data_IF_142275167647
#
_entry.id   IF_142275167647
#
_cell.length_a   1.000
_cell.length_b   1.000
_cell.length_c   1.000
_cell.angle_alpha   90.00
_cell.angle_beta   90.00
_cell.angle_gamma   90.00
#
_symmetry.space_group_name_H-M   'P 1'
#
loop_
_entity.id
_entity.type
_entity.pdbx_description
1 polymer ?
#
# COMPACT_ATOMS: atom_id res chain seq x y z
N UNK A 1 -30.60 -0.75 -15.56
CA UNK A 1 -28.81 -0.58 -15.79
C UNK A 1 -28.52 -1.76 -16.49
N UNK A 2 -27.52 -1.75 -17.34
CA UNK A 2 -26.95 -3.07 -17.67
C UNK A 2 -25.44 -2.59 -17.19
N UNK A 3 -24.92 -4.14 -17.09
CA UNK A 3 -23.36 -4.09 -16.74
C UNK A 3 -22.09 -2.79 -16.78
N UNK A 4 -22.84 -3.11 -18.32
CA UNK A 4 -21.62 -1.85 -19.28
C UNK A 4 -21.99 -0.46 -19.15
N UNK A 5 -23.53 0.05 -18.94
CA UNK A 5 -23.54 1.16 -18.32
C UNK A 5 -22.61 1.74 -17.17
N UNK A 6 -22.67 0.43 -16.38
CA UNK A 6 -21.67 0.63 -14.86
C UNK A 6 -20.22 0.65 -14.84
N UNK A 7 -19.98 -0.03 -16.22
CA UNK A 7 -18.43 0.11 -15.93
C UNK A 7 -17.79 1.34 -16.65
N UNK A 8 -18.79 2.00 -17.82
CA UNK A 8 -18.42 3.46 -18.43
C UNK A 8 -18.28 4.70 -17.22
N UNK A 9 -19.60 4.10 -16.91
CA UNK A 9 -19.42 5.26 -15.39
C UNK A 9 -18.33 5.25 -14.42
N UNK A 10 -17.56 4.13 -14.06
CA UNK A 10 -16.74 4.07 -12.88
C UNK A 10 -14.90 4.40 -13.42
N UNK A 11 -15.19 4.58 -14.83
CA UNK A 11 -13.89 4.69 -15.06
C UNK A 11 -13.51 6.35 -14.80
N UNK A 12 -14.68 7.12 -15.48
CA UNK A 12 -13.98 8.77 -15.09
C UNK A 12 -13.91 8.92 -13.46
N UNK A 13 -14.88 8.16 -12.92
CA UNK A 13 -14.55 8.56 -11.46
C UNK A 13 -13.43 7.68 -10.88
N UNK A 14 -12.42 6.98 -11.12
CA UNK A 14 -11.45 6.27 -10.91
C UNK A 14 -10.57 7.22 -11.11
N UNK A 15 -10.43 8.03 -12.04
CA UNK A 15 -9.24 8.85 -13.05
C UNK A 15 -9.28 10.23 -12.28
N UNK A 16 -10.75 10.61 -11.40
CA UNK A 16 -10.58 11.70 -10.95
C UNK A 16 -9.98 11.26 -9.29
N UNK A 17 -10.51 10.29 -9.06
CA UNK A 17 -9.50 10.07 -7.40
C UNK A 17 -8.15 9.88 -7.59
N UNK A 18 -7.72 8.92 -8.68
CA UNK A 18 -6.64 8.92 -8.76
C UNK A 18 -6.19 10.16 -9.17
N UNK A 19 -6.03 11.25 -9.86
CA UNK A 19 -5.80 11.86 -9.91
C UNK A 19 -5.45 13.16 -8.59
N UNK A 20 -6.41 13.03 -8.07
CA UNK A 20 -6.96 13.78 -6.33
C UNK A 20 -5.83 13.17 -5.49
N UNK A 21 -5.37 11.84 -5.51
CA UNK A 21 -4.41 11.08 -5.03
C UNK A 21 -3.30 11.69 -5.32
N UNK A 22 -2.94 11.70 -6.55
CA UNK A 22 -1.51 11.93 -7.00
C UNK A 22 -1.02 13.43 -7.06
N UNK A 23 -2.32 14.56 -6.81
CA UNK A 23 -1.50 15.73 -6.18
C UNK A 23 -1.87 15.85 -4.84
N UNK A 24 -1.69 14.84 -3.91
CA UNK A 24 -2.26 15.55 -2.64
C UNK A 24 -0.72 15.90 -2.17
N UNK A 25 -0.95 16.84 -1.38
CA UNK A 25 0.32 17.69 -0.90
C UNK A 25 1.21 16.90 0.08
N UNK A 26 0.44 16.12 0.78
CA UNK A 26 0.98 15.18 1.51
C UNK A 26 2.02 14.25 0.78
N UNK A 27 2.12 14.04 -0.60
CA UNK A 27 3.04 13.16 -0.92
C UNK A 27 4.02 13.89 -1.12
N UNK A 28 4.05 15.69 -1.19
CA UNK A 28 5.28 16.29 -1.72
C UNK A 28 6.26 15.55 -0.99
N UNK A 29 6.19 15.57 0.61
CA UNK A 29 7.84 15.27 1.06
C UNK A 29 8.30 14.29 0.52
N UNK A 30 7.77 13.21 -0.19
CA UNK A 30 8.73 11.92 -0.61
C UNK A 30 9.19 12.46 -1.57
N UNK A 31 9.00 13.15 -3.06
CA UNK A 31 10.29 13.74 -3.37
C UNK A 31 11.18 14.42 -2.71
N UNK A 32 11.07 15.20 -1.63
CA UNK A 32 11.85 16.27 -0.75
C UNK A 32 12.98 15.08 0.18
N UNK A 33 12.36 13.78 0.78
CA UNK A 33 13.01 13.21 0.79
C UNK A 33 13.92 12.38 0.37
N UNK A 34 13.92 12.02 -0.91
CA UNK A 34 14.59 11.83 -1.88
C UNK A 34 15.35 12.20 -2.60
N UNK A 35 15.31 13.85 -2.41
CA UNK A 35 16.55 14.67 -2.82
C UNK A 35 17.20 15.04 -1.31
N UNK A 36 16.72 15.22 -0.48
CA UNK A 36 17.76 15.52 0.60
C UNK A 36 18.73 14.35 1.06
N UNK A 37 17.91 12.95 0.62
CA UNK A 37 19.05 11.71 1.04
C UNK A 37 19.80 11.47 -0.45
N UNK A 38 19.69 11.59 -1.10
CA UNK A 38 20.47 11.95 -2.61
C UNK A 38 21.68 12.87 -2.56
N UNK A 39 21.34 13.84 -1.59
CA UNK A 39 22.19 15.10 -1.45
C UNK A 39 23.48 15.15 -0.74
N UNK A 40 22.48 14.80 0.45
CA UNK A 40 23.74 14.47 1.61
C UNK A 40 24.79 13.07 1.21
N UNK A 41 24.06 11.92 0.17
CA UNK A 41 24.96 11.06 -0.22
C UNK A 41 26.33 11.63 -1.06
N UNK A 42 25.78 12.76 -1.96
CA UNK A 42 26.29 13.39 -3.21
C UNK A 42 27.36 13.66 -2.97
N UNK A 43 28.07 14.41 -1.69
CA UNK A 43 28.66 15.24 -0.46
C UNK A 43 30.09 13.91 -0.03
N UNK A 44 29.10 12.55 0.29
CA UNK A 44 30.46 11.69 0.77
C UNK A 44 31.36 10.42 0.37
N UNK A 45 31.59 10.76 -1.13
CA UNK A 45 32.49 10.34 -1.65
C UNK A 45 32.21 8.91 -2.94
N UNK A 46 30.75 9.27 -3.41
CA UNK A 46 29.67 8.47 -4.62
C UNK A 46 29.04 7.40 -4.31
N UNK A 47 28.11 7.21 -5.59
CA UNK A 47 27.23 6.90 -5.36
C UNK A 47 27.82 5.17 -5.89
N UNK A 48 27.16 4.27 -5.28
CA UNK A 48 27.41 2.90 -5.84
C UNK A 48 26.05 2.59 -5.95
N UNK A 49 25.93 1.66 -6.98
CA UNK A 49 24.43 1.06 -7.58
C UNK A 49 23.80 0.32 -6.36
N UNK A 50 24.82 0.12 -5.15
CA UNK A 50 24.17 -0.76 -4.03
C UNK A 50 23.28 0.75 -3.27
N UNK A 51 23.82 1.57 -3.52
CA UNK A 51 23.22 3.04 -2.75
C UNK A 51 22.46 3.17 -3.52
N UNK A 52 21.62 3.64 -4.83
CA UNK A 52 20.49 3.88 -5.11
C UNK A 52 19.77 2.49 -5.27
N UNK A 53 19.70 1.56 -5.19
CA UNK A 53 19.05 0.27 -5.12
C UNK A 53 18.40 0.30 -3.86
N UNK A 54 19.25 0.30 -2.24
CA UNK A 54 18.79 1.21 -1.22
C UNK A 54 18.00 2.13 -1.39
N UNK A 55 18.53 3.08 -1.94
CA UNK A 55 17.58 4.14 -1.62
C UNK A 55 16.00 4.02 -2.83
N UNK A 56 16.14 3.82 -3.40
CA UNK A 56 14.50 3.45 -4.07
C UNK A 56 13.70 2.33 -3.36
N UNK A 57 14.15 1.00 -2.54
CA UNK A 57 13.91 0.81 -1.99
C UNK A 57 12.97 1.07 -0.22
N UNK A 58 14.35 1.74 -0.04
CA UNK A 58 13.35 2.50 1.22
C UNK A 58 12.50 3.91 1.11
N UNK A 59 12.68 4.38 0.11
CA UNK A 59 11.80 5.78 -0.20
C UNK A 59 10.52 4.71 -0.56
N UNK A 60 10.63 3.75 -1.71
CA UNK A 60 9.12 2.93 -2.34
C UNK A 60 8.87 2.70 -1.00
N UNK A 61 9.60 1.28 -0.14
CA UNK A 61 8.87 0.64 0.10
C UNK A 61 8.97 0.91 1.92
N UNK A 62 9.56 2.03 2.71
CA UNK A 62 9.65 2.42 3.69
C UNK A 62 8.86 3.61 3.76
N UNK A 63 8.86 4.93 3.04
CA UNK A 63 8.20 6.36 3.19
C UNK A 63 6.78 6.12 2.57
N UNK A 64 6.80 5.65 1.54
CA UNK A 64 5.73 6.17 0.34
C UNK A 64 4.75 5.15 1.05
N UNK A 65 4.45 3.72 1.70
CA UNK A 65 3.14 3.18 2.48
C UNK A 65 2.44 4.39 3.26
N UNK A 66 3.50 4.85 4.14
CA UNK A 66 2.99 5.96 5.04
C UNK A 66 2.51 6.96 4.31
N UNK A 67 2.85 7.99 3.71
CA UNK A 67 2.52 8.85 2.90
C UNK A 67 1.28 8.51 2.13
N UNK A 68 0.98 7.74 1.32
CA UNK A 68 0.35 6.72 0.39
C UNK A 68 -1.71 7.17 1.22
N UNK A 69 -0.82 5.89 2.73
CA UNK A 69 -1.55 5.66 4.05
C UNK A 69 -2.87 7.04 4.02
N UNK A 70 -2.49 8.34 4.42
CA UNK A 70 -2.50 9.55 5.33
C UNK A 70 -3.36 9.76 4.09
N UNK A 71 -2.74 10.01 2.96
CA UNK A 71 -3.22 10.73 1.73
C UNK A 71 -4.77 10.30 1.16
N UNK A 72 -4.68 8.95 1.25
CA UNK A 72 -5.69 8.07 0.95
C UNK A 72 -6.62 8.38 1.90
N UNK A 73 -6.80 8.18 3.29
CA UNK A 73 -7.69 8.76 4.18
C UNK A 73 -7.81 9.87 4.28
N UNK A 74 -7.46 10.85 3.94
CA UNK A 74 -7.62 11.64 3.99
C UNK A 74 -8.33 12.32 2.38
N UNK A 75 -8.01 12.15 1.34
CA UNK A 75 -9.00 12.05 0.11
C UNK A 75 -10.38 10.80 0.37
N UNK A 76 -10.19 9.83 1.20
CA UNK A 76 -11.65 9.21 1.61
C UNK A 76 -12.29 9.69 1.99
N UNK A 77 -12.18 10.94 3.22
CA UNK A 77 -12.61 11.45 4.38
C UNK A 77 -13.27 12.65 3.71
N UNK A 78 -12.75 13.64 2.46
CA UNK A 78 -13.05 14.61 1.86
C UNK A 78 -14.03 15.31 2.32
N UNK A 79 -15.44 14.05 1.55
CA UNK A 79 -16.70 14.42 1.88
C UNK A 79 -17.54 14.69 2.94
N UNK A 80 -16.81 13.85 3.91
CA UNK A 80 -17.02 14.42 5.26
C UNK A 80 -16.90 15.46 5.96
N UNK A 81 -15.02 15.54 5.52
CA UNK A 81 -15.05 16.79 6.34
C UNK A 81 -15.29 18.20 6.04
N UNK A 82 -15.66 18.37 4.68
CA UNK A 82 -16.49 19.49 4.38
C UNK A 82 -17.75 19.26 3.93
N UNK A 83 -18.53 18.84 4.78
CA UNK A 83 -20.42 18.44 5.28
C UNK A 83 -20.96 18.39 4.02
N UNK A 84 -20.16 17.44 2.53
CA UNK A 84 -20.86 17.56 1.34
C UNK A 84 -21.43 16.35 1.31
N UNK A 85 -22.10 15.36 2.36
CA UNK A 85 -22.46 13.53 2.23
C UNK A 85 -23.96 14.21 1.95
N UNK A 86 -24.28 15.17 2.49
CA UNK A 86 -25.95 15.28 2.22
C UNK A 86 -26.11 15.89 0.95
N UNK A 87 -25.36 16.40 -0.09
CA UNK A 87 -25.30 16.63 -1.40
C UNK A 87 -24.98 15.19 -1.88
N UNK A 88 -24.43 14.67 -1.75
CA UNK A 88 -24.12 13.11 -2.19
C UNK A 88 -25.32 12.24 -1.82
N UNK A 89 -25.89 12.25 -1.25
CA UNK A 89 -27.26 11.47 -0.79
C UNK A 89 -28.65 11.56 -1.79
N UNK A 90 -28.61 12.84 -2.74
CA UNK A 90 -29.05 13.10 -3.80
C UNK A 90 -28.75 12.75 -4.74
N UNK A 91 -27.76 12.29 -5.11
CA UNK A 91 -27.06 11.60 -6.42
C UNK A 91 -27.13 10.57 -6.52
N UNK A 92 -27.84 10.03 -7.49
CA UNK A 92 -28.52 8.83 -7.96
C UNK A 92 -27.48 7.34 -8.40
N UNK A 93 -26.37 7.73 -7.73
CA UNK A 93 -24.83 6.70 -7.72
C UNK A 93 -24.81 5.95 -6.39
N UNK A 94 -25.15 4.33 -6.57
CA UNK A 94 -25.24 3.94 -5.30
C UNK A 94 -23.54 4.08 -5.14
N UNK A 95 -23.62 4.13 -3.55
CA UNK A 95 -22.80 4.32 -2.50
C UNK A 95 -21.06 2.95 -2.77
N UNK A 96 -21.56 1.79 -2.92
CA UNK A 96 -20.83 0.80 -3.49
C UNK A 96 -19.82 0.91 -4.43
N UNK A 97 -20.94 1.50 -5.73
CA UNK A 97 -19.89 2.04 -6.88
C UNK A 97 -18.47 2.81 -6.77
N UNK A 98 -19.17 4.25 -5.83
CA UNK A 98 -18.40 4.83 -5.82
C UNK A 98 -17.50 4.41 -4.36
N UNK A 99 -17.30 3.90 -3.87
CA UNK A 99 -16.79 3.10 -3.15
C UNK A 99 -15.62 2.62 -4.04
N UNK A 100 -16.24 1.35 -5.04
CA UNK A 100 -15.48 0.75 -5.61
C UNK A 100 -14.04 1.63 -6.53
N UNK A 101 -15.16 2.88 -7.31
CA UNK A 101 -14.25 3.47 -7.68
C UNK A 101 -13.01 4.71 -6.98
N UNK A 102 -13.17 4.77 -5.89
CA UNK A 102 -12.56 5.27 -4.77
C UNK A 102 -11.44 4.21 -4.61
N UNK A 103 -11.57 2.77 -4.24
CA UNK A 103 -10.90 2.05 -4.03
C UNK A 103 -9.87 1.96 -5.12
N UNK A 104 -10.33 1.35 -6.26
CA UNK A 104 -9.41 1.37 -7.58
C UNK A 104 -8.52 2.66 -8.21
N UNK A 105 -9.37 3.99 -7.72
CA UNK A 105 -8.61 5.33 -8.11
C UNK A 105 -7.52 5.38 -6.97
N UNK A 106 -7.62 4.72 -5.66
CA UNK A 106 -6.54 4.94 -4.77
C UNK A 106 -5.48 4.33 -4.81
N UNK A 107 -5.51 3.21 -5.08
CA UNK A 107 -4.82 1.70 -5.09
C UNK A 107 -4.00 1.76 -6.52
N UNK A 108 -4.60 2.17 -7.52
CA UNK A 108 -3.78 1.51 -9.04
C UNK A 108 -2.68 2.79 -8.93
N UNK A 109 -2.73 3.79 -8.81
CA UNK A 109 -1.35 4.50 -8.94
C UNK A 109 -0.49 4.56 -7.87
N UNK A 110 -0.42 4.04 -6.93
CA UNK A 110 0.76 3.70 -6.01
C UNK A 110 0.92 2.24 -6.33
N UNK A 111 0.43 1.36 -6.60
CA UNK A 111 0.76 -0.10 -6.96
C UNK A 111 1.08 0.35 -8.53
N UNK A 112 1.17 1.43 -9.41
CA UNK A 112 1.94 1.78 -10.64
C UNK A 112 3.62 1.84 -9.94
N UNK A 113 3.54 3.19 -9.33
CA UNK A 113 4.75 3.63 -8.63
C UNK A 113 5.38 2.32 -7.99
N UNK A 114 4.77 1.61 -6.93
CA UNK A 114 5.76 0.44 -6.86
C UNK A 114 6.23 -0.29 -7.68
N UNK A 115 5.01 -0.97 -9.08
CA UNK A 115 5.51 -1.54 -10.11
C UNK A 115 7.13 -1.05 -10.73
N UNK A 116 7.02 0.42 -10.88
CA UNK A 116 7.88 0.91 -11.65
C UNK A 116 9.25 0.96 -10.69
N UNK A 117 9.14 0.99 -9.82
CA UNK A 117 10.29 1.33 -8.60
C UNK A 117 10.87 -0.40 -8.41
N UNK A 118 10.17 -1.37 -8.88
CA UNK A 118 10.24 -2.54 -9.07
C UNK A 118 11.87 -2.87 -9.99
N UNK A 119 10.85 -2.62 -11.43
CA UNK A 119 11.41 -2.30 -12.80
C UNK A 119 12.71 -1.43 -12.53
N UNK A 120 13.08 -0.22 -12.20
CA UNK A 120 14.02 0.24 -11.84
C UNK A 120 15.47 -0.53 -11.12
N UNK A 121 14.75 -1.18 -9.76
CA UNK A 121 15.60 -1.95 -9.19
C UNK A 121 16.41 -3.18 -9.93
N UNK A 122 15.56 -4.01 -10.70
CA UNK A 122 16.00 -4.56 -11.36
C UNK A 122 16.91 -4.22 -12.80
N UNK A 123 16.80 -3.08 -13.21
CA UNK A 123 17.48 -2.63 -14.39
C UNK A 123 18.80 -2.12 -13.68
N UNK A 124 18.63 -1.70 -12.42
CA UNK A 124 20.14 -1.73 -11.61
C UNK A 124 20.81 -2.52 -11.30
N UNK A 125 20.36 -3.81 -10.67
CA UNK A 125 20.98 -5.11 -10.48
C UNK A 125 21.68 -5.56 -12.33
N UNK A 126 20.98 -5.33 -13.32
CA UNK A 126 21.46 -6.05 -14.38
C UNK A 126 22.53 -5.37 -14.77
N UNK A 127 22.70 -3.90 -14.32
CA UNK A 127 23.89 -3.25 -14.80
C UNK A 127 25.46 -2.81 -14.04
N UNK A 128 24.94 -3.38 -12.76
CA UNK A 128 25.82 -2.87 -12.15
C UNK A 128 26.65 -3.91 -10.99
N UNK A 129 26.55 -5.30 -11.62
CA UNK A 129 27.37 -6.16 -10.78
C UNK A 129 27.20 -6.35 -9.49
N UNK A 130 25.69 -6.41 -8.77
CA UNK A 130 25.73 -5.60 -7.26
C UNK A 130 26.03 -7.26 -6.54
N UNK A 131 26.64 -7.53 -5.23
CA UNK A 131 26.53 -9.06 -5.21
C UNK A 131 24.86 -9.43 -4.79
N UNK A 132 24.91 -11.10 -5.48
CA UNK A 132 23.38 -11.49 -5.35
C UNK A 132 23.01 -11.66 -3.88
N UNK A 133 23.36 -11.41 -2.93
CA UNK A 133 23.45 -11.40 -1.73
C UNK A 133 22.23 -10.11 -1.10
N UNK A 134 22.79 -9.08 -2.04
CA UNK A 134 22.50 -7.94 -1.66
C UNK A 134 20.98 -7.21 -2.40
N UNK A 135 21.01 -8.33 -3.23
CA UNK A 135 19.77 -8.75 -4.58
C UNK A 135 18.42 -8.71 -4.44
N UNK A 136 17.37 -7.80 -4.21
CA UNK A 136 16.01 -8.31 -4.11
C UNK A 136 15.58 -9.67 -4.96
N UNK A 137 15.36 -10.37 -4.86
CA UNK A 137 14.29 -12.07 -5.67
C UNK A 137 13.45 -11.07 -6.76
N UNK A 138 12.68 -11.70 -7.81
CA UNK A 138 11.88 -11.76 -8.36
C UNK A 138 10.44 -11.42 -7.27
N UNK A 139 10.45 -12.05 -6.69
CA UNK A 139 8.83 -12.56 -5.72
C UNK A 139 9.08 -11.17 -4.66
N UNK A 140 10.42 -11.21 -4.66
CA UNK A 140 10.61 -9.88 -3.33
C UNK A 140 10.09 -8.63 -3.57
N UNK A 141 10.33 -8.21 -5.02
CA UNK A 141 10.03 -6.92 -6.15
C UNK A 141 8.79 -6.97 -6.00
N UNK A 142 7.94 -7.92 -6.34
CA UNK A 142 6.67 -8.17 -6.59
C UNK A 142 5.87 -7.61 -5.15
N UNK A 143 6.13 -7.53 -4.03
CA UNK A 143 5.81 -7.10 -2.97
C UNK A 143 5.44 -5.51 -3.49
N UNK A 144 6.24 -4.43 -4.08
CA UNK A 144 6.00 -3.20 -3.81
C UNK A 144 4.91 -2.59 -3.96
N UNK A 145 4.68 -3.13 -5.87
CA UNK A 145 2.75 -2.69 -6.07
C UNK A 145 1.71 -3.20 -4.75
N UNK A 146 1.71 -4.33 -4.06
CA UNK A 146 0.69 -4.66 -3.50
C UNK A 146 1.21 -4.09 -2.03
N UNK A 147 2.52 -3.32 -1.51
CA UNK A 147 2.32 -2.72 0.03
C UNK A 147 2.12 -1.36 -0.12
N UNK A 148 2.26 -0.60 -1.85
CA UNK A 148 1.43 0.80 -1.71
C UNK A 148 0.22 0.86 -2.37
N UNK A 149 -0.49 -0.37 -2.64
CA UNK A 149 -1.73 -0.27 -2.79
C UNK A 149 -2.54 -0.38 -1.85
N UNK A 150 -2.19 -1.58 -1.00
CA UNK A 150 -2.72 -2.20 0.25
C UNK A 150 -2.32 -0.97 1.37
N UNK A 151 -1.56 0.04 1.57
CA UNK A 151 -1.78 1.05 2.25
C UNK A 151 -2.25 2.14 1.77
N UNK A 152 -3.22 2.20 0.51
CA UNK A 152 -3.70 3.01 0.15
C UNK A 152 -5.25 2.68 0.56
N UNK A 153 -5.49 1.36 0.22
CA UNK A 153 -6.87 0.63 0.50
C UNK A 153 -7.20 0.90 2.13
N UNK A 154 -5.70 0.70 2.54
CA UNK A 154 -6.31 0.48 4.04
C UNK A 154 -6.35 2.33 4.71
N UNK A 155 -5.86 2.92 4.02
CA UNK A 155 -6.56 4.80 4.43
C UNK A 155 -7.72 4.52 3.70
N UNK A 156 -8.27 3.93 3.04
CA UNK A 156 -10.04 3.85 2.53
C UNK A 156 -10.47 3.02 3.77
N UNK A 157 -9.96 1.93 3.88
CA UNK A 157 -10.71 1.15 5.09
C UNK A 157 -10.84 2.53 5.92
N UNK A 158 -10.00 2.63 6.40
CA UNK A 158 -9.74 3.59 8.25
C UNK A 158 -10.45 4.85 7.82
N UNK A 159 -10.66 5.42 6.94
CA UNK A 159 -11.53 6.29 6.42
C UNK A 159 -13.20 5.93 6.47
N UNK A 160 -13.45 4.65 5.94
CA UNK A 160 -15.00 4.26 5.79
C UNK A 160 -15.23 3.46 7.27
N UNK A 161 -14.48 3.61 7.94
CA UNK A 161 -14.85 2.36 9.78
C UNK A 161 -14.73 3.13 10.18
N UNK A 162 -13.92 4.27 10.51
CA UNK A 162 -13.47 5.25 11.37
C UNK A 162 -13.57 6.66 11.49
N UNK A 163 -15.23 6.72 12.10
CA UNK A 163 -15.73 8.27 11.54
C UNK A 163 -15.18 10.15 12.27
N UNK A 164 -14.16 9.33 12.86
CA UNK A 164 -13.18 10.36 13.41
C UNK A 164 -11.53 10.60 12.64
N UNK A 165 -10.96 12.09 12.83
CA UNK A 165 -9.96 12.64 11.91
C UNK A 165 -8.48 11.94 12.36
N UNK A 166 -8.59 11.07 13.79
CA UNK A 166 -7.59 10.15 13.80
C UNK A 166 -7.33 8.65 14.20
N UNK A 167 -8.59 8.35 13.82
CA UNK A 167 -8.83 6.84 12.73
C UNK A 167 -8.01 6.22 11.93
N UNK A 168 -7.36 6.60 11.28
CA UNK A 168 -5.32 6.67 10.61
C UNK A 168 -4.25 6.49 11.38
N UNK A 169 -4.56 7.71 12.01
CA UNK A 169 -3.65 7.21 12.96
C UNK A 169 -3.86 6.33 14.18
N UNK A 170 -4.84 5.94 14.41
CA UNK A 170 -4.67 4.61 15.44
C UNK A 170 -4.31 3.19 14.35
N UNK A 171 -5.34 2.81 13.11
CA UNK A 171 -4.69 1.64 12.18
C UNK A 171 -3.62 2.20 12.22
N UNK A 172 -2.51 3.37 11.73
CA UNK A 172 -1.10 3.16 11.63
C UNK A 172 -0.37 2.22 12.90
N UNK A 173 -0.71 2.93 13.96
CA UNK A 173 -0.43 2.74 15.10
C UNK A 173 -0.13 1.29 15.50
N UNK A 174 -1.68 1.16 15.58
CA UNK A 174 -2.12 -0.63 15.32
C UNK A 174 -1.24 -1.45 14.55
N UNK A 175 -1.52 -0.95 13.69
CA UNK A 175 -0.63 -1.59 12.50
C UNK A 175 1.07 -2.15 12.68
N UNK A 176 1.75 -1.04 12.92
CA UNK A 176 2.77 -0.78 13.46
C UNK A 176 3.19 -1.82 14.44
N UNK A 177 2.33 -1.55 15.79
CA UNK A 177 2.44 -2.70 17.48
C UNK A 177 2.74 -3.92 16.97
N UNK A 178 1.54 -4.19 15.92
CA UNK A 178 1.19 -5.76 15.57
C UNK A 178 2.70 -6.47 14.96
N UNK A 179 2.67 -5.41 13.83
CA UNK A 179 4.04 -5.74 13.40
C UNK A 179 5.29 -6.04 14.23
N UNK A 180 5.60 -5.48 15.44
CA UNK A 180 6.49 -5.57 16.53
C UNK A 180 6.15 -7.31 16.97
N UNK A 181 5.01 -7.34 17.59
CA UNK A 181 5.00 -8.02 18.16
C UNK A 181 5.20 -9.52 17.42
N UNK A 182 4.76 -9.13 16.27
CA UNK A 182 4.54 -10.53 15.23
C UNK A 182 6.22 -11.15 14.97
N UNK A 183 6.71 -9.87 15.03
CA UNK A 183 7.83 -10.50 14.27
C UNK A 183 9.04 -10.39 15.70
N UNK A 184 8.77 -9.62 16.75
CA UNK A 184 9.84 -9.65 17.41
C UNK A 184 11.39 -8.82 17.54
N UNK A 185 10.57 -7.80 17.08
CA UNK A 185 11.65 -6.81 16.47
C UNK A 185 12.06 -5.77 17.47
N UNK A 186 12.36 -6.15 18.28
CA UNK A 186 12.79 -4.38 19.30
C UNK A 186 13.68 -4.05 19.00
N UNK A 187 15.00 -4.94 18.61
CA UNK A 187 16.70 -4.71 18.90
C UNK A 187 17.36 -3.80 17.63
N UNK A 188 16.37 -3.80 16.19
CA UNK A 188 17.08 -3.14 15.59
C UNK A 188 17.50 -1.38 15.09
N UNK A 189 15.83 -1.21 15.84
CA UNK A 189 15.38 0.61 15.41
C UNK A 189 14.54 0.55 13.84
N UNK A 190 14.73 -0.30 13.39
CA UNK A 190 13.90 -0.59 12.00
C UNK A 190 12.30 -1.14 12.16
N UNK A 191 11.44 -1.08 13.33
CA UNK A 191 10.59 -2.44 14.11
C UNK A 191 9.41 -1.57 13.37
N UNK A 192 9.32 -0.55 12.18
CA UNK A 192 8.47 -0.69 11.91
C UNK A 192 8.45 -1.43 10.06
N UNK A 193 9.65 -2.26 9.87
CA UNK A 193 9.51 -2.40 8.28
C UNK A 193 8.95 -4.12 8.58
N UNK A 194 8.07 -3.93 8.67
CA UNK A 194 7.00 -5.65 8.77
C UNK A 194 6.40 -5.79 7.32
N UNK A 195 6.40 -4.90 6.74
CA UNK A 195 5.70 -4.77 5.36
C UNK A 195 6.60 -5.46 4.80
N UNK A 196 7.76 -5.79 4.62
CA UNK A 196 8.83 -5.99 3.07
C UNK A 196 9.35 -7.21 4.29
N UNK A 197 9.89 -8.27 3.89
CA UNK A 197 10.31 -9.53 3.78
C UNK A 197 12.18 -9.38 3.78
N UNK A 198 12.62 -8.51 4.20
CA UNK A 198 13.68 -7.77 4.07
C UNK A 198 15.25 -8.57 4.82
N UNK A 199 15.84 -8.89 3.89
CA UNK A 199 17.53 -9.17 4.66
C UNK A 199 18.43 -8.06 5.21
N UNK A 200 18.66 -6.97 4.37
CA UNK A 200 19.73 -6.17 4.42
C UNK A 200 19.79 -5.41 5.78
N UNK A 201 18.56 -5.40 6.48
CA UNK A 201 19.18 -4.76 7.85
C UNK A 201 19.03 -5.65 9.30
N UNK A 202 19.04 -6.65 9.32
CA UNK A 202 18.84 -7.57 10.60
C UNK A 202 19.56 -9.09 10.40
N UNK A 203 20.42 -9.77 11.15
CA UNK A 203 21.18 -10.53 11.55
C UNK A 203 20.46 -12.09 11.62
N UNK A 204 18.96 -11.85 11.48
CA UNK A 204 17.79 -12.77 11.50
C UNK A 204 17.14 -12.74 9.74
N UNK A 205 17.02 -13.80 9.12
CA UNK A 205 16.42 -13.97 8.06
C UNK A 205 14.93 -14.57 8.36
N UNK A 206 14.26 -13.46 7.53
CA UNK A 206 13.11 -13.76 7.34
C UNK A 206 12.69 -14.92 7.44
N UNK A 207 11.32 -15.39 8.13
CA UNK A 207 11.37 -17.19 8.51
C UNK A 207 10.93 -17.40 6.98
N UNK A 208 11.85 -18.83 6.82
CA UNK A 208 12.11 -19.91 5.45
C UNK A 208 10.70 -19.21 4.62
N UNK A 209 10.03 -18.89 4.19
CA UNK A 209 8.90 -18.75 2.99
C UNK A 209 9.31 -17.77 1.85
N UNK A 210 8.40 -18.44 0.67
CA UNK A 210 8.75 -18.11 -0.76
C UNK A 210 8.09 -17.00 -0.83
N UNK A 211 8.94 -16.15 -0.87
CA UNK A 211 8.36 -14.20 -1.51
C UNK A 211 7.34 -14.04 -2.00
N UNK A 212 6.93 -15.08 -3.17
CA UNK A 212 5.74 -15.23 -4.16
C UNK A 212 5.02 -15.53 -3.04
N UNK A 213 4.56 -16.19 -1.89
CA UNK A 213 3.61 -16.52 -1.38
C UNK A 213 3.48 -15.29 -0.77
N UNK A 214 4.23 -14.56 -0.43
CA UNK A 214 4.31 -13.39 0.45
C UNK A 214 3.00 -12.04 -0.23
N UNK A 215 3.82 -11.68 -1.92
CA UNK A 215 3.35 -10.96 -2.96
C UNK A 215 1.83 -11.73 -2.71
N UNK A 216 1.68 -12.64 -2.84
CA UNK A 216 0.24 -13.51 -3.49
C UNK A 216 -0.81 -12.83 -1.79
N UNK A 217 -0.27 -13.22 -1.02
CA UNK A 217 -0.56 -13.14 0.34
C UNK A 217 -1.05 -11.61 0.80
N UNK A 218 -0.02 -10.75 0.30
CA UNK A 218 -0.51 -9.10 0.58
C UNK A 218 -1.66 -8.66 -1.10
N UNK A 219 -1.85 -9.48 -1.90
CA UNK A 219 -2.49 -9.13 -2.74
C UNK A 219 -4.17 -9.52 -2.11
N UNK A 220 -4.01 -10.82 -1.39
CA UNK A 220 -5.25 -11.12 -0.36
C UNK A 220 -5.35 -10.15 0.58
N UNK A 221 -4.65 -9.78 1.03
CA UNK A 221 -5.07 -8.85 2.07
C UNK A 221 -5.56 -7.04 1.80
N UNK A 222 -5.12 -6.79 0.59
CA UNK A 222 -5.29 -5.66 -0.55
C UNK A 222 -7.05 -5.64 -0.68
N UNK A 223 -7.20 -7.14 -1.26
CA UNK A 223 -8.46 -7.53 -1.83
C UNK A 223 -9.60 -7.97 -0.35
N UNK A 224 -9.33 -8.07 0.97
CA UNK A 224 -10.10 -7.64 1.99
C UNK A 224 -10.25 -6.57 2.07
N UNK A 225 -9.65 -5.43 2.30
CA UNK A 225 -9.76 -4.06 2.77
C UNK A 225 -10.68 -3.50 2.01
N UNK A 226 -10.67 -3.40 -0.01
CA UNK A 226 -10.99 -3.29 -1.01
C UNK A 226 -12.51 -4.04 -0.02
N UNK A 227 -12.88 -5.09 0.04
CA UNK A 227 -14.53 -5.58 -0.11
C UNK A 227 -14.88 -5.33 1.49
N UNK A 228 -14.13 -5.09 2.30
CA UNK A 228 -14.54 -4.57 3.96
C UNK A 228 -14.87 -2.81 3.43
N UNK A 229 -14.05 -2.18 3.00
CA UNK A 229 -14.44 -1.09 2.60
C UNK A 229 -16.12 -0.69 1.83
N UNK A 230 -15.84 -1.76 0.69
CA UNK A 230 -16.95 -1.32 -0.33
C UNK A 230 -18.70 -2.23 0.13
N UNK A 231 -18.42 -3.00 1.33
CA UNK A 231 -19.50 -3.61 1.74
C UNK A 231 -20.10 -3.15 3.42
N UNK A 232 -19.25 -1.71 3.49
CA UNK A 232 -19.34 -1.74 5.10
C UNK A 232 -21.15 -1.67 5.50
N UNK A 233 -21.63 -1.42 4.51
CA UNK A 233 -23.32 -1.25 4.90
C UNK A 233 -24.10 -2.11 4.55
N UNK A 234 -23.04 -3.09 4.03
CA UNK A 234 -24.79 -4.38 3.50
C UNK A 234 -23.60 -5.82 3.77
N UNK A 235 -24.03 -6.28 5.24
CA UNK A 235 -23.46 -7.02 6.22
C UNK A 235 -23.44 -8.97 5.59
N UNK A 236 -24.36 -8.84 4.97
CA UNK A 236 -24.89 -10.26 4.27
C UNK A 236 -23.43 -10.60 2.85
N UNK A 237 -23.58 -9.77 2.27
CA UNK A 237 -22.36 -9.72 0.98
C UNK A 237 -20.89 -9.44 1.66
N UNK A 238 -20.69 -8.76 2.23
CA UNK A 238 -19.86 -8.90 3.39
C UNK A 238 -19.27 -10.53 3.52
N UNK A 239 -20.08 -10.94 4.07
CA UNK A 239 -19.89 -12.35 4.77
C UNK A 239 -19.68 -13.13 3.25
N UNK A 240 -20.53 -13.18 2.71
CA UNK A 240 -20.86 -13.87 0.83
C UNK A 240 -19.48 -13.75 0.80
N UNK A 241 -19.07 -12.36 -0.06
CA UNK A 241 -17.22 -12.20 -0.95
C UNK A 241 -16.29 -12.15 0.55
N UNK A 242 -16.78 -11.11 1.60
CA UNK A 242 -15.24 -11.27 2.50
C UNK A 242 -14.95 -12.76 3.21
N UNK A 243 -15.87 -13.37 3.28
CA UNK A 243 -15.44 -14.54 3.93
C UNK A 243 -14.37 -15.72 3.33
N UNK A 244 -15.17 -16.14 1.91
CA UNK A 244 -13.98 -16.77 1.11
C UNK A 244 -12.70 -15.97 1.04
N UNK A 245 -12.84 -14.42 0.39
CA UNK A 245 -11.47 -13.99 0.48
C UNK A 245 -10.76 -13.71 1.31
N UNK A 246 -11.47 -13.66 2.46
CA UNK A 246 -10.36 -13.60 4.16
C UNK A 246 -9.85 -15.53 4.46
N UNK A 247 -10.75 -16.32 3.80
CA UNK A 247 -10.10 -17.80 4.14
C UNK A 247 -8.81 -17.62 3.13
N UNK A 248 -8.93 -17.50 1.85
CA UNK A 248 -8.16 -17.48 0.94
C UNK A 248 -6.32 -16.96 1.42
N UNK A 249 -6.91 -15.85 1.99
CA UNK A 249 -5.83 -15.06 2.65
C UNK A 249 -5.05 -15.62 3.51
N UNK A 250 -6.17 -16.13 4.70
CA UNK A 250 -5.76 -16.70 5.83
C UNK A 250 -4.76 -17.81 5.31
N UNK A 251 -5.22 -19.19 4.60
CA UNK A 251 -4.70 -19.88 3.73
C UNK A 251 -3.37 -19.63 3.18
N UNK A 252 -3.14 -18.36 2.18
CA UNK A 252 -1.76 -18.07 1.71
C UNK A 252 -0.69 -17.44 2.66
N UNK A 253 -1.46 -16.52 4.14
CA UNK A 253 -0.50 -16.89 4.78
C UNK A 253 0.00 -17.65 5.63
N UNK A 254 -0.79 -19.00 5.91
CA UNK A 254 -0.34 -20.28 6.62
C UNK A 254 0.50 -20.72 5.81
N UNK A 255 0.26 -20.76 4.46
CA UNK A 255 1.20 -22.03 3.27
C UNK A 255 2.74 -21.06 3.45
N UNK A 256 2.43 -19.79 4.11
CA UNK A 256 3.90 -18.85 4.08
C UNK A 256 4.76 -18.92 4.81
N UNK A 257 4.12 -19.46 6.17
CA UNK A 257 4.01 -19.77 7.46
C UNK A 257 5.07 -21.03 7.84
N UNK A 258 4.32 -22.42 6.85
CA UNK A 258 4.84 -23.69 6.90
C UNK A 258 5.84 -23.59 5.86
#
# INVERSE_FOLDING_TARGET
MTTVDSAAAMTPLIGREARHLVRHPVLWPLPAVIAVTSALDSASDGRTAGYWYGTIFVAVAFFAPMFVLFAANLVASGARRGHAEEALDVTPTADTIRTWAMSLGIALPPAGVGAVAAVAMALVDSVNDIPRQDVLTAGELAQLPFILAGAGLLGVLAARWLPFAGGVLIVFVLATLGGLVAFGRFDAGVWWMWWSTERILGVRSPVQGEPWLHAAYLAGLCACAAVAAVYRAQRSRLALVGGPVLAATLVLGWLQLS
#
